data_IF_466218552652
#
_entry.id   IF_466218552652
#
_cell.length_a   1.000
_cell.length_b   1.000
_cell.length_c   1.000
_cell.angle_alpha   90.00
_cell.angle_beta   90.00
_cell.angle_gamma   90.00
#
_symmetry.space_group_name_H-M   'P 1'
#
loop_
_entity.id
_entity.type
_entity.pdbx_description
1 polymer ?
#
# COMPACT_ATOMS: atom_id res chain seq x y z
N UNK A 1 25.62 -12.55 -25.47
CA UNK A 1 25.08 -11.66 -25.26
C UNK A 1 23.65 -11.83 -25.13
N UNK A 2 23.33 -12.05 -23.86
CA UNK A 2 21.49 -12.34 -23.14
C UNK A 2 20.88 -10.45 -23.31
N UNK A 3 19.95 -10.66 -24.54
CA UNK A 3 19.26 -9.04 -24.44
C UNK A 3 18.47 -9.48 -23.26
N UNK A 4 18.49 -8.54 -22.47
CA UNK A 4 17.25 -8.11 -21.71
C UNK A 4 15.73 -7.66 -22.58
N UNK A 5 15.02 -8.35 -22.42
CA UNK A 5 13.74 -8.47 -22.38
C UNK A 5 13.47 -6.54 -21.61
N UNK A 6 13.53 -6.08 -21.99
CA UNK A 6 12.77 -4.69 -22.05
C UNK A 6 10.88 -4.98 -21.00
N UNK A 7 10.78 -4.91 -20.24
CA UNK A 7 9.90 -5.20 -19.63
C UNK A 7 8.92 -3.91 -20.28
N UNK A 8 8.12 -3.97 -21.00
CA UNK A 8 6.98 -2.37 -21.51
C UNK A 8 7.00 -1.73 -19.99
N UNK A 9 7.38 -0.47 -20.11
CA UNK A 9 6.41 0.73 -20.05
C UNK A 9 5.27 0.64 -20.32
N UNK A 10 4.01 0.47 -19.19
CA UNK A 10 2.60 0.54 -19.54
C UNK A 10 2.44 2.06 -20.43
N UNK A 11 1.89 2.31 -21.48
CA UNK A 11 1.62 3.35 -22.04
C UNK A 11 0.78 4.65 -21.46
N UNK A 12 1.87 5.45 -20.92
CA UNK A 12 1.66 6.98 -20.13
C UNK A 12 1.13 7.77 -21.52
N UNK A 13 -0.63 8.22 -21.40
CA UNK A 13 -0.90 8.66 -22.74
C UNK A 13 0.05 10.09 -22.66
N UNK A 14 0.59 10.19 -24.34
CA UNK A 14 1.57 11.19 -25.29
C UNK A 14 1.19 12.73 -24.19
N UNK A 15 0.51 13.12 -23.50
CA UNK A 15 0.28 14.29 -23.15
C UNK A 15 0.46 14.47 -21.80
N UNK A 16 1.17 13.08 -21.01
CA UNK A 16 1.71 13.40 -19.64
C UNK A 16 3.56 12.78 -19.96
N UNK A 17 3.37 12.10 -21.38
CA UNK A 17 4.75 11.84 -21.19
C UNK A 17 6.14 12.89 -21.26
N UNK A 18 5.40 14.23 -21.35
CA UNK A 18 5.83 15.46 -21.48
C UNK A 18 6.35 15.86 -19.79
N UNK A 19 5.20 15.46 -19.36
CA UNK A 19 5.57 16.08 -17.33
C UNK A 19 6.23 15.19 -16.65
N UNK A 20 7.00 15.64 -15.92
CA UNK A 20 7.49 15.06 -15.10
C UNK A 20 6.10 14.75 -14.14
N UNK A 21 6.41 13.21 -13.35
CA UNK A 21 5.47 12.69 -12.16
C UNK A 21 5.58 13.82 -11.19
N UNK A 22 4.60 13.73 -10.19
CA UNK A 22 5.06 14.54 -9.13
C UNK A 22 5.73 13.70 -7.92
N UNK A 23 6.81 14.78 -7.33
CA UNK A 23 7.65 14.06 -6.14
C UNK A 23 7.05 13.31 -5.18
N UNK A 24 6.16 13.48 -4.82
CA UNK A 24 4.59 12.82 -3.48
C UNK A 24 3.80 12.86 -3.75
N UNK A 25 3.24 11.72 -3.85
CA UNK A 25 1.59 11.08 -3.99
C UNK A 25 1.32 10.95 -2.40
N UNK A 26 0.08 11.49 -2.15
CA UNK A 26 -0.38 10.93 -0.67
C UNK A 26 -1.23 10.21 -1.04
N UNK A 27 -1.69 9.46 -0.46
CA UNK A 27 -3.30 8.66 -0.62
C UNK A 27 -3.88 8.28 0.84
N UNK A 28 -5.51 8.55 0.41
CA UNK A 28 -6.30 8.00 1.71
C UNK A 28 -7.25 6.81 1.05
N UNK A 29 -7.03 5.29 1.33
CA UNK A 29 -7.64 4.29 1.08
C UNK A 29 -8.68 4.46 1.74
N UNK A 30 -9.85 4.87 1.68
CA UNK A 30 -11.07 4.97 2.08
C UNK A 30 -11.79 3.98 1.08
N UNK A 31 -13.25 3.39 2.22
CA UNK A 31 -14.03 3.06 0.93
C UNK A 31 -14.13 1.42 0.93
N UNK A 32 -13.22 0.60 1.44
CA UNK A 32 -13.32 -0.84 1.93
C UNK A 32 -14.33 -1.47 2.56
N UNK A 33 -14.86 -1.21 3.63
CA UNK A 33 -16.29 -1.06 4.16
C UNK A 33 -17.13 -1.08 3.45
N UNK A 34 -17.29 -0.01 2.60
CA UNK A 34 -18.49 0.42 1.54
C UNK A 34 -18.56 -0.42 0.35
N UNK A 35 -17.64 -0.66 0.15
CA UNK A 35 -17.12 -1.88 -0.67
C UNK A 35 -17.55 -2.87 -1.34
N UNK A 36 -17.20 -3.59 0.20
CA UNK A 36 -17.44 -4.54 0.64
C UNK A 36 -19.52 -4.96 0.79
N UNK A 37 -19.64 -4.08 1.70
CA UNK A 37 -21.17 -4.12 1.82
C UNK A 37 -22.21 -4.25 0.67
N UNK A 38 -21.41 -3.50 -0.68
CA UNK A 38 -22.32 -3.48 -1.60
C UNK A 38 -22.65 -4.52 -2.41
N UNK A 39 -21.38 -5.35 -2.23
CA UNK A 39 -21.44 -6.65 -2.89
C UNK A 39 -21.62 -7.55 -1.62
N UNK A 40 -22.24 -7.31 -0.39
CA UNK A 40 -22.94 -8.66 0.02
C UNK A 40 -21.58 -9.55 0.68
N UNK A 41 -20.63 -8.70 0.75
CA UNK A 41 -18.98 -9.25 1.32
C UNK A 41 -18.74 -9.43 2.54
N UNK A 42 -18.15 -10.00 3.71
CA UNK A 42 -17.40 -9.49 4.94
C UNK A 42 -16.68 -8.36 4.60
N UNK A 43 -16.45 -7.03 6.12
CA UNK A 43 -15.81 -6.19 5.72
C UNK A 43 -14.31 -6.74 5.31
N UNK A 44 -13.91 -7.98 5.80
CA UNK A 44 -12.73 -8.22 5.86
C UNK A 44 -12.11 -8.44 4.53
N UNK A 45 -12.87 -8.75 3.34
CA UNK A 45 -12.75 -9.07 2.15
C UNK A 45 -12.46 -7.54 1.10
N UNK A 46 -13.05 -6.45 1.83
CA UNK A 46 -12.66 -4.76 1.21
C UNK A 46 -11.36 -4.41 2.07
N UNK A 47 -10.94 -5.29 2.86
CA UNK A 47 -9.78 -4.66 3.19
C UNK A 47 -8.63 -5.02 2.64
N UNK A 48 -8.80 -6.41 2.55
CA UNK A 48 -8.06 -7.73 1.35
C UNK A 48 -8.25 -6.73 -0.21
N UNK A 49 -9.08 -6.56 -0.49
CA UNK A 49 -9.36 -5.74 -2.01
C UNK A 49 -8.15 -4.42 -1.90
N UNK A 50 -8.74 -3.63 -0.91
CA UNK A 50 -7.30 -2.24 -0.30
C UNK A 50 -5.98 -2.83 -0.83
N UNK A 51 -5.58 -3.85 -0.16
CA UNK A 51 -4.11 -4.22 0.00
C UNK A 51 -3.80 -4.67 -1.11
N UNK A 52 -4.60 -5.43 -2.07
CA UNK A 52 -4.34 -5.82 -3.75
C UNK A 52 -3.79 -3.99 -4.35
N UNK A 53 -4.96 -3.40 -3.91
CA UNK A 53 -4.93 -2.17 -4.98
C UNK A 53 -3.95 -0.89 -4.41
N UNK A 54 -3.49 -1.25 -3.24
CA UNK A 54 -2.08 -0.64 -2.38
C UNK A 54 -1.03 -0.88 -3.20
N UNK A 55 -0.87 -2.47 -3.31
CA UNK A 55 0.18 -3.08 -4.22
C UNK A 55 0.55 -2.46 -5.50
N UNK A 56 -0.70 -2.27 -6.13
CA UNK A 56 -0.66 -1.82 -7.88
C UNK A 56 -0.36 -0.63 -7.78
N UNK A 57 -0.76 0.18 -6.86
CA UNK A 57 -0.50 1.73 -6.90
C UNK A 57 0.97 1.76 -6.48
N UNK A 58 1.54 1.25 -5.80
CA UNK A 58 3.30 1.51 -5.19
C UNK A 58 3.42 0.68 -6.82
N UNK A 59 3.36 -0.21 -7.62
CA UNK A 59 4.08 -0.69 -8.22
C UNK A 59 3.87 0.59 -9.56
N UNK A 60 2.82 0.94 -9.76
CA UNK A 60 2.93 1.90 -10.76
C UNK A 60 3.38 3.07 -10.29
N UNK A 61 3.55 3.93 -9.53
CA UNK A 61 4.41 4.85 -8.69
C UNK A 61 5.60 4.81 -9.02
N UNK A 62 5.93 3.49 -8.81
CA UNK A 62 7.88 3.51 -8.88
C UNK A 62 7.98 3.39 -10.46
N UNK A 63 6.97 2.57 -11.44
CA UNK A 63 7.36 2.70 -12.78
C UNK A 63 7.17 4.01 -13.24
N UNK A 64 6.16 4.56 -13.02
CA UNK A 64 5.99 6.06 -13.70
C UNK A 64 7.09 7.50 -12.81
N UNK A 65 8.04 6.70 -11.88
CA UNK A 65 9.15 7.43 -11.34
C UNK A 65 8.28 8.36 -10.23
N UNK A 66 7.75 8.34 -9.28
CA UNK A 66 7.46 8.76 -8.33
C UNK A 66 7.96 8.62 -6.87
N UNK A 67 9.07 9.85 -6.63
CA UNK A 67 10.51 9.33 -5.21
C UNK A 67 9.14 9.31 -3.80
N UNK A 68 8.07 9.97 -3.85
CA UNK A 68 7.47 8.90 -2.60
C UNK A 68 6.11 8.78 -2.85
N UNK A 69 5.69 7.95 -1.68
CA UNK A 69 4.45 7.76 -1.57
C UNK A 69 3.83 7.49 -0.26
N UNK A 70 2.91 8.18 0.01
CA UNK A 70 2.29 7.97 1.30
C UNK A 70 1.14 7.62 1.27
N UNK A 71 0.88 6.64 2.13
CA UNK A 71 -0.74 6.27 2.29
C UNK A 71 -1.42 6.06 3.82
N UNK A 72 -2.35 6.63 3.98
CA UNK A 72 -3.26 6.64 5.11
C UNK A 72 -3.73 5.54 5.47
N UNK A 73 -3.29 4.29 5.52
CA UNK A 73 -3.57 3.20 6.09
C UNK A 73 -4.50 2.73 7.29
N UNK A 74 -4.01 3.75 8.63
CA UNK A 74 -5.13 3.61 9.61
C UNK A 74 -4.91 4.92 10.32
N UNK A 75 -6.41 4.99 10.49
CA UNK A 75 -6.53 6.52 11.35
C UNK A 75 -6.63 6.21 12.74
N UNK A 76 -6.10 7.61 13.72
CA UNK A 76 -6.32 7.53 15.30
C UNK A 76 -8.17 6.97 15.87
N UNK A 77 -9.35 7.69 14.75
CA UNK A 77 -10.35 7.49 14.73
C UNK A 77 -11.03 6.18 14.63
N UNK A 78 -9.79 5.09 14.09
CA UNK A 78 -10.29 3.59 13.77
C UNK A 78 -9.98 3.07 14.82
N UNK A 79 -9.27 3.74 16.22
CA UNK A 79 -9.20 2.81 17.77
C UNK A 79 -10.73 3.13 18.03
N UNK A 80 -11.51 3.36 17.66
CA UNK A 80 -12.87 3.98 18.33
C UNK A 80 -13.53 2.91 18.06
N UNK A 81 -13.10 1.74 16.82
CA UNK A 81 -13.79 0.79 16.86
C UNK A 81 -13.66 -0.81 17.46
N UNK A 82 -14.85 -1.50 17.77
CA UNK A 82 -14.40 -2.57 18.07
C UNK A 82 -12.92 -3.29 18.09
N UNK A 83 -12.51 -3.86 19.62
CA UNK A 83 -11.16 -4.00 19.68
C UNK A 83 -10.86 -5.49 18.63
N UNK A 84 -11.90 -6.59 18.40
CA UNK A 84 -11.72 -7.55 17.46
C UNK A 84 -11.27 -7.37 16.32
N UNK A 85 -12.02 -6.36 15.52
CA UNK A 85 -12.60 -5.27 14.48
C UNK A 85 -10.98 -4.90 14.08
N UNK A 86 -9.92 -3.70 15.13
CA UNK A 86 -8.98 -3.50 14.95
C UNK A 86 -8.12 -4.52 14.90
N UNK A 87 -7.99 -5.32 15.54
CA UNK A 87 -7.00 -6.52 16.10
C UNK A 87 -7.03 -7.23 14.41
N UNK A 88 -8.25 -7.51 14.00
CA UNK A 88 -8.12 -8.29 12.23
C UNK A 88 -7.52 -7.47 11.39
N UNK A 89 -7.78 -5.97 11.57
CA UNK A 89 -7.28 -5.15 10.90
C UNK A 89 -5.90 -5.16 11.16
N UNK A 90 -5.17 -4.76 12.02
CA UNK A 90 -3.58 -4.65 12.17
C UNK A 90 -3.18 -6.33 12.01
N UNK A 91 -3.49 -7.67 12.17
CA UNK A 91 -2.93 -8.30 11.57
C UNK A 91 -3.07 -8.70 10.42
N UNK A 92 -4.00 -7.96 9.47
CA UNK A 92 -4.04 -8.28 8.06
C UNK A 92 -2.82 -6.79 7.55
N UNK A 93 -2.91 -6.05 8.34
CA UNK A 93 -1.43 -5.07 7.90
C UNK A 93 -0.39 -5.80 7.99
N UNK A 94 -0.10 -6.37 8.94
CA UNK A 94 1.30 -6.82 9.34
C UNK A 94 1.60 -7.60 8.19
N UNK A 95 0.43 -8.86 8.05
CA UNK A 95 0.88 -10.18 7.05
C UNK A 95 1.39 -9.07 5.68
N UNK A 96 0.32 -8.05 5.40
CA UNK A 96 0.60 -7.48 4.28
C UNK A 96 1.96 -6.76 3.84
N UNK A 97 2.67 -5.81 5.29
CA UNK A 97 3.73 -5.61 5.43
C UNK A 97 4.92 -6.13 4.85
N UNK A 98 4.76 -7.34 5.78
CA UNK A 98 5.93 -8.71 5.82
C UNK A 98 5.69 -8.84 4.51
N UNK A 99 4.76 -9.51 3.92
CA UNK A 99 5.26 -10.08 2.54
C UNK A 99 5.50 -9.21 1.60
N UNK A 100 5.52 -7.47 1.86
CA UNK A 100 5.96 -6.37 1.10
C UNK A 100 7.29 -6.16 0.81
N UNK A 101 7.53 -6.00 2.08
CA UNK A 101 8.96 -5.83 2.70
C UNK A 101 10.30 -6.57 2.01
N UNK A 102 9.73 -7.90 1.89
CA UNK A 102 11.09 -8.59 1.08
C UNK A 102 10.98 -8.48 -0.52
N UNK A 103 9.70 -7.99 -1.03
CA UNK A 103 9.78 -7.34 -2.52
C UNK A 103 9.97 -5.77 -2.59
N UNK A 104 9.87 -4.95 -1.53
CA UNK A 104 10.51 -3.78 -1.43
C UNK A 104 11.92 -3.78 -1.18
N UNK A 105 12.54 -4.52 -0.76
CA UNK A 105 13.84 -4.92 -0.41
C UNK A 105 14.19 -5.39 -1.78
N UNK A 106 13.99 -6.39 -2.22
CA UNK A 106 14.57 -6.17 -4.23
C UNK A 106 14.26 -5.15 -4.61
N UNK A 107 13.46 -4.73 -4.40
CA UNK A 107 13.14 -3.34 -5.26
C UNK A 107 13.58 -1.73 -4.94
N UNK A 108 14.52 -1.91 -4.14
CA UNK A 108 15.20 -1.14 -3.36
C UNK A 108 14.42 0.13 -2.66
N UNK A 109 13.32 -0.41 -2.46
CA UNK A 109 12.26 1.03 -1.49
C UNK A 109 12.01 1.10 -0.19
N UNK A 110 12.47 2.00 -0.10
CA UNK A 110 12.59 2.47 1.86
C UNK A 110 11.35 2.61 2.53
N UNK A 111 10.81 1.64 3.43
CA UNK A 111 9.32 1.67 3.94
C UNK A 111 9.65 2.44 5.14
N UNK A 112 8.93 3.23 5.10
CA UNK A 112 9.00 4.21 6.72
C UNK A 112 7.68 4.12 7.03
N UNK A 113 7.66 4.05 8.52
CA UNK A 113 5.99 3.96 9.07
C UNK A 113 5.97 5.47 9.80
N UNK A 114 5.01 6.25 9.83
CA UNK A 114 4.63 7.85 10.32
C UNK A 114 3.69 7.85 11.22
N UNK A 115 3.62 7.82 12.89
CA UNK A 115 2.71 7.67 13.99
C UNK A 115 2.98 6.67 15.04
N UNK A 116 2.00 6.60 15.99
CA UNK A 116 2.62 5.80 16.85
C UNK A 116 3.41 4.23 16.37
N UNK A 117 3.96 3.86 16.92
CA UNK A 117 5.15 2.51 16.13
C UNK A 117 4.55 1.12 17.34
N UNK A 118 4.08 1.84 18.10
CA UNK A 118 4.36 0.84 19.80
C UNK A 118 3.03 -0.05 19.40
N UNK A 119 2.43 0.36 18.90
CA UNK A 119 0.84 -0.64 18.26
C UNK A 119 0.87 -1.50 17.49
N UNK A 120 2.04 -2.02 17.00
CA UNK A 120 2.96 -2.84 15.93
C UNK A 120 3.80 -3.93 16.01
N UNK A 121 3.21 -4.64 15.66
CA UNK A 121 4.12 -6.32 16.27
C UNK A 121 5.64 -5.62 16.62
N UNK A 122 6.44 -6.60 17.96
CA UNK A 122 8.12 -6.49 17.67
C UNK A 122 8.36 -6.96 16.26
N UNK A 123 7.74 -7.76 16.02
CA UNK A 123 8.51 -8.13 14.18
C UNK A 123 8.47 -7.56 13.13
N UNK A 124 7.53 -6.54 13.50
CA UNK A 124 7.15 -5.58 12.36
C UNK A 124 8.23 -4.25 12.11
N UNK A 125 8.02 -3.75 13.88
CA UNK A 125 9.25 -3.11 14.02
C UNK A 125 10.63 -3.36 14.28
N UNK A 126 10.94 -4.65 13.43
CA UNK A 126 12.50 -5.00 13.30
C UNK A 126 12.89 -5.01 11.97
N UNK A 127 11.28 -5.12 11.12
CA UNK A 127 11.46 -4.59 9.46
C UNK A 127 12.03 -2.97 9.45
N UNK A 128 11.45 -2.26 9.90
CA UNK A 128 10.75 -0.72 9.78
C UNK A 128 12.66 -0.20 10.11
#
# INVERSE_FOLDING_TARGET
MSSSKSEAKKDIPEIYSRRRPPGHIAIILDGNGRWAKRRGLPRTAGHSAGAENFRTIATYCKDIGVSFLTVYAFSSENWKRPPEEVSAIMRLFEKYLIESVETMARDKIKLKILGDVSILSPRLRSLI
#
